data_IF_737287161848
#
_entry.id   IF_737287161848
#
_cell.length_a   1.000
_cell.length_b   1.000
_cell.length_c   1.000
_cell.angle_alpha   90.00
_cell.angle_beta   90.00
_cell.angle_gamma   90.00
#
_symmetry.space_group_name_H-M   'P 1'
#
loop_
_entity.id
_entity.type
_entity.pdbx_description
1 polymer ?
#
# COMPACT_ATOMS: atom_id res chain seq x y z
N UNK A 1 -16.20 -20.67 25.33
CA UNK A 1 -15.84 -19.43 25.61
C UNK A 1 -15.43 -18.21 24.47
N UNK A 2 -16.21 -17.44 24.64
CA UNK A 2 -16.43 -16.15 23.25
C UNK A 2 -16.21 -15.33 24.20
N UNK A 3 -14.69 -15.23 23.65
CA UNK A 3 -13.89 -14.15 23.83
C UNK A 3 -14.55 -13.14 23.29
N UNK A 4 -15.69 -11.94 23.47
CA UNK A 4 -16.21 -11.07 23.35
C UNK A 4 -15.74 -9.77 23.29
N UNK A 5 -14.36 -9.52 22.78
CA UNK A 5 -13.15 -8.88 22.58
C UNK A 5 -14.32 -7.92 21.37
N UNK A 6 -15.01 -6.70 22.43
CA UNK A 6 -15.20 -5.83 21.55
C UNK A 6 -13.63 -4.80 20.94
N UNK A 7 -13.84 -4.54 19.89
CA UNK A 7 -12.47 -4.42 19.02
C UNK A 7 -12.75 -3.02 18.99
N UNK A 8 -11.76 -2.51 20.06
CA UNK A 8 -11.76 -0.84 19.44
C UNK A 8 -11.30 -0.78 18.24
N UNK A 9 -11.80 0.30 18.19
CA UNK A 9 -11.25 1.48 17.15
C UNK A 9 -10.01 2.59 18.02
N UNK A 10 -9.16 2.55 16.97
CA UNK A 10 -8.07 3.34 17.35
C UNK A 10 -8.30 4.69 16.29
N UNK A 11 -8.17 5.96 17.07
CA UNK A 11 -8.22 7.41 16.28
C UNK A 11 -6.85 7.65 15.45
N UNK A 12 -5.23 6.83 16.06
CA UNK A 12 -3.98 6.69 15.21
C UNK A 12 -3.19 5.56 15.96
N UNK A 13 -2.36 5.42 14.95
CA UNK A 13 -1.35 4.04 15.39
C UNK A 13 -0.24 4.21 16.39
N UNK A 14 0.04 5.50 16.93
CA UNK A 14 0.81 5.54 18.06
C UNK A 14 0.38 5.05 19.38
N UNK A 15 -0.56 4.82 19.74
CA UNK A 15 -0.76 3.90 21.17
C UNK A 15 -0.58 2.74 21.06
N UNK A 16 0.31 2.58 22.63
CA UNK A 16 0.50 1.24 23.17
C UNK A 16 -0.21 0.13 22.97
N UNK A 17 -1.81 0.34 23.25
CA UNK A 17 -2.95 -0.59 23.01
C UNK A 17 -2.84 -1.16 21.28
N UNK A 18 -3.03 -0.12 20.54
CA UNK A 18 -2.76 -0.51 19.06
C UNK A 18 -1.77 -1.84 18.86
N UNK A 19 -0.62 -1.45 19.38
CA UNK A 19 0.56 -2.29 19.38
C UNK A 19 0.30 -3.98 19.67
N UNK A 20 -0.12 -3.84 21.05
CA UNK A 20 -0.60 -5.05 21.70
C UNK A 20 -1.43 -5.46 21.21
N UNK A 21 -2.36 -5.28 20.87
CA UNK A 21 -3.76 -5.72 20.24
C UNK A 21 -3.21 -6.21 18.89
N UNK A 22 -2.54 -5.77 18.06
CA UNK A 22 -2.08 -6.49 16.83
C UNK A 22 -1.03 -7.59 17.11
N UNK A 23 -0.16 -7.55 17.72
CA UNK A 23 0.88 -8.98 18.41
C UNK A 23 -0.27 -9.85 18.99
N UNK A 24 -1.49 -9.96 19.95
CA UNK A 24 -2.01 -10.48 20.03
C UNK A 24 -3.37 -10.85 18.74
N UNK A 25 -3.01 -10.70 17.45
CA UNK A 25 -3.78 -11.18 16.43
C UNK A 25 -2.97 -12.60 15.95
N UNK A 26 -1.76 -12.52 16.47
CA UNK A 26 -0.74 -13.86 16.37
C UNK A 26 -1.51 -14.95 16.96
N UNK A 27 -2.06 -15.03 18.12
CA UNK A 27 -2.94 -15.80 18.48
C UNK A 27 -4.12 -16.64 18.24
N UNK A 28 -5.04 -15.83 17.31
CA UNK A 28 -5.82 -15.88 16.85
C UNK A 28 -5.54 -16.79 15.58
N UNK A 29 -6.26 -17.88 15.69
CA UNK A 29 -5.96 -19.34 14.74
C UNK A 29 -6.80 -18.69 13.60
N UNK A 30 -7.99 -18.06 13.64
CA UNK A 30 -8.87 -17.57 12.33
C UNK A 30 -8.27 -16.32 11.79
N UNK A 31 -7.47 -15.58 12.19
CA UNK A 31 -6.58 -14.80 11.79
C UNK A 31 -5.44 -15.00 10.92
N UNK A 32 -4.75 -15.83 11.67
CA UNK A 32 -3.31 -17.05 10.70
C UNK A 32 -4.03 -17.59 9.70
N UNK A 33 -5.67 -18.21 9.52
CA UNK A 33 -5.97 -19.32 8.61
C UNK A 33 -6.25 -18.25 7.38
N UNK A 34 -6.87 -16.83 7.80
CA UNK A 34 -7.41 -16.25 6.87
C UNK A 34 -5.78 -15.70 6.53
N UNK A 35 -4.88 -15.40 6.63
CA UNK A 35 -3.68 -14.66 6.60
C UNK A 35 -3.05 -15.35 5.39
N UNK A 36 -3.15 -16.97 6.06
CA UNK A 36 -2.45 -17.68 4.93
C UNK A 36 -3.46 -18.21 3.37
N UNK A 37 -4.28 -17.82 3.92
CA UNK A 37 -5.49 -17.50 2.38
C UNK A 37 -5.07 -16.63 1.66
N UNK A 38 -5.27 -15.60 2.01
CA UNK A 38 -4.56 -13.88 1.67
C UNK A 38 -3.04 -14.29 0.81
N UNK A 39 -2.50 -14.84 1.54
CA UNK A 39 -0.72 -15.07 1.29
C UNK A 39 -1.35 -16.05 0.28
N UNK A 40 -1.63 -17.29 -0.22
CA UNK A 40 -2.03 -18.26 -1.10
C UNK A 40 -2.68 -17.23 -2.31
N UNK A 41 -3.23 -16.72 -1.88
CA UNK A 41 -4.05 -15.80 -2.78
C UNK A 41 -3.29 -14.74 -3.55
N UNK A 42 -2.49 -13.84 -2.98
CA UNK A 42 -1.40 -12.57 -3.29
C UNK A 42 -0.45 -13.78 -4.30
N UNK A 43 -0.21 -14.99 -3.66
CA UNK A 43 0.93 -15.44 -4.77
C UNK A 43 0.61 -16.05 -5.83
N UNK A 44 -0.97 -16.92 -6.20
CA UNK A 44 -1.95 -16.97 -7.08
C UNK A 44 -1.84 -16.17 -8.10
N UNK A 45 -2.03 -14.51 -7.47
CA UNK A 45 -2.63 -13.58 -8.28
C UNK A 45 -1.47 -13.04 -9.03
N UNK A 46 0.05 -13.66 -8.92
CA UNK A 46 1.38 -12.60 -9.20
C UNK A 46 1.36 -12.75 -10.31
N UNK A 47 1.06 -13.44 -11.09
CA UNK A 47 0.84 -13.64 -12.64
C UNK A 47 -0.15 -13.05 -13.12
N UNK A 48 -0.76 -12.53 -12.34
CA UNK A 48 -2.28 -11.31 -13.15
C UNK A 48 -1.61 -10.31 -13.32
N UNK A 49 -0.83 -9.65 -14.09
CA UNK A 49 -0.15 -8.59 -14.14
C UNK A 49 -0.73 -8.12 -15.34
N UNK A 50 -1.29 -6.71 -15.72
CA UNK A 50 -1.67 -6.26 -16.71
C UNK A 50 -0.24 -5.19 -17.40
N UNK A 51 0.10 -5.81 -18.40
CA UNK A 51 1.18 -5.11 -18.89
C UNK A 51 0.39 -4.28 -19.65
N UNK A 52 0.93 -2.57 -19.30
CA UNK A 52 0.85 -1.38 -19.75
C UNK A 52 1.48 -0.65 -20.52
N UNK A 53 2.16 -1.38 -21.43
CA UNK A 53 3.50 -1.27 -22.19
C UNK A 53 5.19 -1.49 -21.81
N UNK A 54 6.23 -0.96 -22.69
CA UNK A 54 7.44 -2.09 -22.06
C UNK A 54 8.14 -2.36 -20.49
N UNK A 55 7.45 -1.52 -19.91
CA UNK A 55 8.18 -1.13 -18.40
C UNK A 55 6.83 -1.35 -17.38
N UNK A 56 5.35 -1.22 -17.17
CA UNK A 56 4.59 -1.29 -16.77
C UNK A 56 3.61 -2.49 -16.83
N UNK A 57 3.63 -2.75 -15.57
CA UNK A 57 2.86 -3.89 -14.95
C UNK A 57 2.14 -3.07 -13.88
N UNK A 58 0.85 -3.41 -14.46
CA UNK A 58 0.00 -3.24 -13.31
C UNK A 58 -0.58 -4.48 -12.28
N UNK A 59 -0.67 -4.34 -10.69
CA UNK A 59 -1.20 -5.79 -10.18
C UNK A 59 -2.19 -5.18 -9.46
N UNK A 60 -3.72 -4.61 -9.89
CA UNK A 60 -4.47 -3.81 -9.09
C UNK A 60 -4.92 -5.21 -7.89
N UNK A 61 -5.04 -6.39 -8.62
CA UNK A 61 -5.34 -7.79 -7.74
C UNK A 61 -4.75 -7.52 -6.53
N UNK A 62 -3.55 -7.72 -6.38
CA UNK A 62 -2.31 -8.36 -5.36
C UNK A 62 -2.68 -6.75 -4.30
N UNK A 63 -2.44 -5.64 -5.06
CA UNK A 63 -2.89 -4.31 -4.14
C UNK A 63 -4.17 -4.33 -3.10
N UNK A 64 -4.92 -4.70 -4.11
CA UNK A 64 -6.34 -4.79 -3.08
C UNK A 64 -6.29 -5.47 -2.21
N UNK A 65 -5.90 -7.41 -2.72
CA UNK A 65 -5.47 -8.48 -1.25
C UNK A 65 -4.48 -8.39 -0.27
N UNK A 66 -3.79 -7.20 -0.56
CA UNK A 66 -2.02 -6.49 0.45
C UNK A 66 -3.30 -5.84 1.73
N UNK A 67 -4.31 -4.90 1.08
CA UNK A 67 -4.39 -3.96 1.77
C UNK A 67 -5.96 -4.42 2.40
N UNK A 68 -6.60 -5.37 2.23
CA UNK A 68 -7.83 -6.31 3.05
C UNK A 68 -6.94 -7.25 3.66
N UNK A 69 -5.81 -7.92 3.42
CA UNK A 69 -5.08 -8.70 4.59
C UNK A 69 -4.57 -7.43 5.74
N UNK A 70 -3.78 -6.24 5.53
CA UNK A 70 -3.13 -5.39 6.07
C UNK A 70 -4.67 -4.99 7.38
N UNK A 71 -5.38 -4.43 6.79
CA UNK A 71 -6.64 -4.31 7.14
C UNK A 71 -7.20 -5.31 8.27
N UNK A 72 -7.44 -6.61 8.14
CA UNK A 72 -7.58 -7.68 8.95
C UNK A 72 -6.76 -8.25 10.15
N UNK A 73 -5.43 -8.07 9.68
CA UNK A 73 -4.43 -8.67 10.43
C UNK A 73 -3.68 -8.04 11.15
N UNK A 74 -4.31 -6.40 11.15
CA UNK A 74 -2.78 -5.43 11.56
C UNK A 74 -1.16 -5.43 11.26
N UNK A 75 -0.81 -4.57 11.58
CA UNK A 75 0.36 -4.03 11.06
C UNK A 75 1.56 -5.51 11.17
N UNK A 76 1.81 -6.37 12.24
CA UNK A 76 2.96 -7.12 12.71
C UNK A 76 2.25 -8.47 12.26
N UNK A 77 1.29 -8.80 11.89
CA UNK A 77 0.80 -10.26 11.14
C UNK A 77 1.27 -9.75 9.27
N UNK A 78 0.59 -8.22 9.19
CA UNK A 78 0.75 -8.22 7.99
C UNK A 78 2.85 -7.52 7.08
N UNK A 79 3.02 -7.86 8.55
CA UNK A 79 4.52 -7.35 8.01
C UNK A 79 5.31 -8.83 7.65
N UNK A 80 4.64 -9.64 8.74
CA UNK A 80 5.11 -11.16 8.68
C UNK A 80 4.34 -11.78 7.09
N UNK A 81 3.40 -11.89 6.90
CA UNK A 81 2.74 -11.75 5.55
C UNK A 81 3.03 -11.57 4.20
N UNK A 82 3.75 -10.02 4.42
CA UNK A 82 4.74 -9.44 3.34
C UNK A 82 6.03 -10.53 2.86
N UNK A 83 6.14 -10.62 3.86
CA UNK A 83 7.71 -11.22 4.22
C UNK A 83 7.69 -12.61 3.72
N UNK A 84 6.59 -13.82 3.91
CA UNK A 84 6.28 -14.86 3.64
C UNK A 84 6.02 -14.30 2.11
N UNK A 85 4.88 -13.89 1.67
CA UNK A 85 4.55 -13.73 0.57
C UNK A 85 5.50 -13.46 -0.94
N UNK A 86 6.68 -12.71 -0.50
CA UNK A 86 7.45 -12.09 -0.94
C UNK A 86 8.61 -13.56 -1.39
N UNK A 87 8.81 -14.18 -0.34
CA UNK A 87 9.66 -15.80 -0.87
C UNK A 87 8.52 -16.79 -1.38
N UNK A 88 7.83 -16.67 -1.01
CA UNK A 88 6.73 -18.29 -1.43
C UNK A 88 6.46 -17.34 -2.85
N UNK A 89 5.93 -16.27 -3.17
CA UNK A 89 6.06 -15.74 -5.02
C UNK A 89 7.05 -15.69 -5.48
N UNK A 90 8.30 -15.88 -4.94
CA UNK A 90 9.69 -16.34 -5.91
C UNK A 90 9.78 -17.45 -6.19
N UNK A 91 9.16 -18.16 -5.03
CA UNK A 91 9.64 -19.85 -5.24
C UNK A 91 8.58 -20.50 -5.89
N UNK A 92 7.40 -19.74 -6.22
CA UNK A 92 6.37 -20.59 -7.42
C UNK A 92 6.10 -19.86 -8.55
N UNK A 93 6.64 -18.56 -8.54
CA UNK A 93 6.99 -17.64 -10.29
C UNK A 93 8.23 -17.37 -10.22
N UNK A 94 9.38 -17.72 -10.26
CA UNK A 94 10.94 -17.42 -10.11
C UNK A 94 10.49 -16.31 -11.62
N UNK A 95 10.92 -14.89 -11.53
CA UNK A 95 10.95 -14.36 -12.65
C UNK A 95 12.14 -12.96 -12.21
N UNK A 96 13.26 -14.15 -12.90
CA UNK A 96 14.99 -13.54 -12.62
C UNK A 96 15.36 -14.09 -11.24
N UNK A 97 16.81 -13.55 -10.94
CA UNK A 97 17.83 -13.88 -9.86
C UNK A 97 16.85 -13.10 -8.21
N UNK A 98 16.65 -14.10 -7.28
CA UNK A 98 16.23 -13.24 -6.15
C UNK A 98 16.86 -12.27 -5.80
N UNK A 99 16.50 -11.18 -5.22
CA UNK A 99 17.51 -10.26 -4.46
C UNK A 99 16.40 -9.55 -3.51
N UNK A 100 17.19 -10.20 -2.17
CA UNK A 100 16.11 -10.06 -1.03
C UNK A 100 15.96 -8.56 -1.01
N UNK A 101 17.00 -7.49 -1.16
CA UNK A 101 16.36 -6.55 -0.60
C UNK A 101 15.03 -6.08 -1.33
N UNK A 102 14.24 -6.31 -2.15
CA UNK A 102 12.92 -6.04 -2.34
C UNK A 102 11.97 -6.65 -1.26
N UNK A 103 11.83 -7.69 -0.51
CA UNK A 103 11.37 -7.85 0.84
C UNK A 103 10.96 -6.53 1.55
N UNK A 104 11.89 -5.43 1.59
CA UNK A 104 11.70 -4.37 2.34
C UNK A 104 10.47 -3.89 1.58
N UNK A 105 10.20 -3.53 0.43
CA UNK A 105 9.16 -2.80 -0.39
C UNK A 105 7.84 -3.50 -0.09
N UNK A 106 7.63 -4.77 0.06
CA UNK A 106 6.52 -5.60 0.22
C UNK A 106 6.01 -5.20 1.69
N UNK A 107 6.79 -5.07 2.60
CA UNK A 107 6.99 -5.05 3.98
C UNK A 107 6.39 -3.62 4.36
N UNK A 108 7.09 -2.66 3.75
CA UNK A 108 7.08 -1.59 4.14
C UNK A 108 5.84 -1.08 3.28
N UNK A 109 4.85 -1.45 2.29
CA UNK A 109 3.66 -1.12 1.45
C UNK A 109 2.59 -1.60 2.37
N UNK A 110 2.56 -3.27 3.07
CA UNK A 110 1.64 -4.08 4.03
C UNK A 110 1.76 -3.13 5.37
N UNK A 111 2.80 -2.95 5.79
CA UNK A 111 2.78 -1.87 7.19
C UNK A 111 1.95 -0.50 6.62
N UNK A 112 2.39 -0.11 5.72
CA UNK A 112 1.56 1.38 5.47
C UNK A 112 0.07 1.08 5.44
N UNK A 113 -0.32 0.13 4.34
CA UNK A 113 -1.69 -0.33 4.61
C UNK A 113 -2.52 -0.75 6.12
N UNK A 114 -1.78 -1.23 6.72
CA UNK A 114 -2.38 -1.90 7.97
C UNK A 114 -2.04 -0.64 9.41
N UNK A 115 -1.13 0.44 9.13
CA UNK A 115 -1.07 1.45 9.87
C UNK A 115 -2.29 2.48 9.54
N UNK A 116 -2.83 2.70 8.15
CA UNK A 116 -4.01 3.85 7.75
C UNK A 116 -5.15 2.97 8.10
N UNK A 117 -5.23 1.55 7.63
CA UNK A 117 -6.65 0.66 7.59
C UNK A 117 -7.52 -0.50 8.63
N UNK A 118 -6.11 -0.76 9.94
CA UNK A 118 -6.17 -1.67 10.81
C UNK A 118 -6.85 -0.99 11.91
N UNK A 119 -8.45 -1.28 12.19
CA UNK A 119 -9.30 -1.11 13.64
C UNK A 119 -9.69 0.10 13.52
N UNK A 120 -9.77 1.08 12.20
CA UNK A 120 -9.61 2.65 11.56
C UNK A 120 -10.97 3.24 11.41
N UNK A 121 -11.80 4.21 11.63
CA UNK A 121 -12.79 4.82 10.62
C UNK A 121 -11.97 5.12 8.93
N UNK A 122 -12.63 4.16 8.48
CA UNK A 122 -12.29 3.81 6.85
C UNK A 122 -13.40 5.54 6.25
N UNK A 123 -12.53 6.29 5.49
CA UNK A 123 -12.81 7.53 4.80
C UNK A 123 -12.38 7.24 3.50
N UNK A 124 -13.17 7.95 2.35
CA UNK A 124 -12.25 7.86 1.01
C UNK A 124 -11.02 8.77 1.44
N UNK A 125 -10.67 9.70 1.85
CA UNK A 125 -9.45 10.28 2.09
C UNK A 125 -8.47 9.63 2.54
N UNK A 126 -8.93 9.05 3.71
CA UNK A 126 -8.13 8.17 4.25
C UNK A 126 -7.28 6.78 3.45
N UNK A 127 -8.35 6.43 2.94
CA UNK A 127 -8.00 5.51 1.41
C UNK A 127 -6.78 6.16 1.03
N UNK A 128 -7.25 6.93 -0.22
CA UNK A 128 -6.49 8.20 -1.21
C UNK A 128 -5.21 8.15 -0.15
N UNK A 129 -4.74 9.21 1.09
CA UNK A 129 -3.69 9.35 1.46
C UNK A 129 -2.85 8.24 1.75
N UNK A 130 -3.16 6.72 1.98
CA UNK A 130 -2.72 5.73 2.44
C UNK A 130 -2.11 5.27 1.05
N UNK A 131 -2.74 5.42 -0.15
CA UNK A 131 -2.37 5.08 -1.40
C UNK A 131 -1.46 6.11 -2.11
N UNK A 132 -1.32 7.03 -1.28
CA UNK A 132 -0.53 8.72 -1.81
C UNK A 132 0.97 7.58 -0.93
N UNK A 133 0.51 7.89 0.13
CA UNK A 133 2.23 7.40 1.05
C UNK A 133 2.53 6.24 0.25
N UNK A 134 1.72 5.05 0.22
CA UNK A 134 2.27 3.82 -0.91
C UNK A 134 2.77 4.39 -1.76
N UNK A 135 2.76 4.84 -2.68
CA UNK A 135 2.89 5.50 -4.08
C UNK A 135 4.52 6.06 -3.62
N UNK A 136 4.46 6.92 -2.97
CA UNK A 136 5.54 7.81 -2.53
C UNK A 136 6.50 7.24 -2.10
N UNK A 137 6.04 6.77 -0.75
CA UNK A 137 7.49 6.17 0.22
C UNK A 137 8.07 4.47 -0.03
N UNK A 138 7.09 3.93 -0.92
CA UNK A 138 7.17 2.77 -1.33
C UNK A 138 7.77 2.73 -2.84
N UNK A 139 7.09 3.01 -3.54
CA UNK A 139 7.13 2.38 -4.78
C UNK A 139 8.32 4.01 -5.36
N UNK A 140 8.30 5.06 -5.30
CA UNK A 140 9.30 5.86 -5.16
C UNK A 140 10.81 6.20 -4.57
N UNK A 141 10.75 6.29 -3.41
CA UNK A 141 11.63 6.45 -2.57
C UNK A 141 12.31 5.45 -2.13
N UNK A 142 11.76 3.95 -1.79
CA UNK A 142 12.23 2.99 -1.33
C UNK A 142 12.72 2.12 -2.19
N UNK A 143 11.95 1.76 -3.25
CA UNK A 143 12.31 0.76 -4.34
C UNK A 143 13.44 1.48 -5.69
N UNK A 144 13.55 3.08 -5.51
CA UNK A 144 14.40 3.65 -6.47
C UNK A 144 16.21 2.99 -5.55
N UNK A 145 16.72 3.22 -4.36
CA UNK A 145 18.01 2.91 -4.34
C UNK A 145 17.91 1.17 -4.46
N UNK A 146 16.79 0.55 -3.94
CA UNK A 146 16.51 -1.26 -4.49
C UNK A 146 17.25 -1.29 -5.76
N UNK A 147 16.35 -0.98 -6.71
CA UNK A 147 16.79 -1.30 -7.81
C UNK A 147 18.00 -0.97 -8.56
N UNK A 148 18.32 0.56 -8.01
CA UNK A 148 19.39 0.63 -8.30
C UNK A 148 21.24 0.01 -7.85
N UNK A 149 20.97 -0.57 -6.97
CA UNK A 149 21.49 -1.73 -6.33
C UNK A 149 21.54 -3.27 -6.86
N UNK A 150 20.01 -3.63 -7.20
CA UNK A 150 19.80 -4.56 -8.03
C UNK A 150 20.24 -4.89 -9.64
N UNK A 151 20.35 -3.91 -10.39
CA UNK A 151 21.03 -3.20 -11.44
C UNK A 151 22.22 -3.24 -11.38
N UNK A 152 22.94 -2.52 -10.66
CA UNK A 152 24.36 -3.03 -10.33
C UNK A 152 25.22 -3.99 -9.83
N UNK A 153 24.62 -4.63 -9.01
CA UNK A 153 25.06 -6.05 -8.16
C UNK A 153 24.89 -7.21 -9.49
N UNK A 154 23.80 -7.42 -9.78
CA UNK A 154 22.96 -8.43 -10.49
C UNK A 154 23.06 -8.45 -11.78
N UNK A 155 23.13 -7.45 -12.15
CA UNK A 155 22.93 -7.05 -14.03
C UNK A 155 24.00 -6.48 -14.21
N UNK A 156 25.12 -6.11 -13.85
CA UNK A 156 26.24 -5.57 -14.28
C UNK A 156 26.02 -4.26 -14.96
N UNK A 157 24.63 -3.24 -14.47
CA UNK A 157 23.76 -2.35 -15.72
C UNK A 157 23.78 -0.90 -15.19
N UNK A 158 24.15 0.01 -15.48
CA UNK A 158 23.90 1.30 -14.77
C UNK A 158 22.31 1.56 -14.91
N UNK A 159 21.84 1.94 -13.77
CA UNK A 159 20.69 2.03 -13.61
C UNK A 159 20.55 4.01 -12.71
N UNK A 160 19.78 4.74 -13.26
CA UNK A 160 19.66 5.98 -12.57
C UNK A 160 18.55 5.54 -11.23
N UNK A 161 19.38 6.32 -10.32
CA UNK A 161 18.70 6.18 -8.85
C UNK A 161 17.18 6.93 -9.44
N UNK A 162 16.93 8.14 -10.10
CA UNK A 162 15.90 8.53 -10.44
C UNK A 162 15.21 8.40 -11.92
N UNK A 163 14.21 7.39 -12.16
CA UNK A 163 13.39 6.79 -13.44
C UNK A 163 12.71 7.78 -13.45
N UNK A 164 12.49 8.52 -14.19
CA UNK A 164 11.64 9.56 -14.93
C UNK A 164 10.40 8.60 -15.36
N UNK A 165 10.94 7.83 -15.57
CA UNK A 165 9.59 6.70 -16.93
C UNK A 165 8.42 6.41 -15.17
N UNK A 166 9.45 5.56 -14.31
CA UNK A 166 8.92 4.92 -13.38
C UNK A 166 7.93 5.71 -12.30
N UNK A 167 8.17 7.30 -12.08
CA UNK A 167 7.61 8.37 -11.15
C UNK A 167 6.29 8.74 -11.78
N UNK A 168 6.45 9.00 -13.54
CA UNK A 168 5.20 9.28 -14.61
C UNK A 168 4.34 8.11 -14.40
N UNK A 169 4.81 6.81 -14.42
CA UNK A 169 3.95 5.98 -14.23
C UNK A 169 3.14 5.78 -12.64
N UNK A 170 3.75 6.05 -11.86
CA UNK A 170 3.21 5.70 -10.70
C UNK A 170 2.06 6.62 -10.64
N UNK A 171 2.22 8.13 -10.72
CA UNK A 171 1.67 9.32 -10.86
C UNK A 171 0.69 8.59 -11.32
N UNK A 172 0.70 8.91 -12.93
CA UNK A 172 -0.96 8.36 -13.79
C UNK A 172 -1.03 7.22 -13.28
N UNK A 173 -0.76 6.00 -12.44
CA UNK A 173 -1.35 5.24 -12.04
C UNK A 173 -2.39 5.40 -10.95
N UNK A 174 -1.76 6.29 -10.01
CA UNK A 174 -2.07 6.85 -8.54
C UNK A 174 -3.82 7.09 -8.29
N UNK A 175 -4.32 8.23 -8.99
CA UNK A 175 -5.74 8.24 -9.24
C UNK A 175 -7.06 7.07 -9.96
N UNK A 176 -6.36 6.58 -11.01
CA UNK A 176 -6.63 5.11 -11.02
C UNK A 176 -7.32 4.05 -10.08
N UNK A 177 -5.89 4.02 -9.44
CA UNK A 177 -5.87 2.48 -8.02
C UNK A 177 -6.48 3.30 -7.03
N UNK A 178 -6.29 4.86 -6.68
CA UNK A 178 -6.71 5.16 -5.65
C UNK A 178 -8.18 5.03 -5.54
N UNK A 179 -8.76 5.33 -6.65
CA UNK A 179 -10.63 4.64 -7.29
C UNK A 179 -11.08 3.39 -7.07
N UNK A 180 -10.11 2.65 -8.01
CA UNK A 180 -10.47 1.04 -7.91
C UNK A 180 -10.22 0.57 -6.13
N UNK A 181 -9.62 0.71 -5.57
CA UNK A 181 -9.22 0.63 -3.85
C UNK A 181 -10.66 1.35 -3.50
N UNK A 182 -10.92 2.35 -3.59
CA UNK A 182 -12.02 2.71 -2.50
C UNK A 182 -13.41 1.50 -2.98
N UNK A 183 -13.64 1.46 -4.38
CA UNK A 183 -14.66 1.12 -4.67
C UNK A 183 -14.53 -0.25 -4.69
N UNK A 184 -13.76 -0.98 -4.47
CA UNK A 184 -13.02 -2.48 -4.08
C UNK A 184 -13.20 -2.45 -2.39
N UNK A 185 -13.24 -1.75 -1.74
CA UNK A 185 -12.99 -1.53 -0.56
C UNK A 185 -14.48 -1.51 -0.21
N UNK A 186 -15.02 -0.79 -0.84
CA UNK A 186 -16.94 -0.55 -0.66
C UNK A 186 -17.61 -1.77 0.01
N UNK A 187 -17.04 -2.90 -1.56
CA UNK A 187 -17.64 -3.94 -1.70
C UNK A 187 -17.29 -4.87 -0.76
N UNK A 188 -16.18 -5.17 -0.37
CA UNK A 188 -15.49 -6.42 0.15
C UNK A 188 -15.51 -6.07 1.90
N UNK A 189 -15.41 -4.89 2.44
CA UNK A 189 -15.28 -4.33 3.91
C UNK A 189 -16.61 -5.03 4.50
N UNK A 190 -17.91 -4.70 3.95
CA UNK A 190 -19.19 -5.14 4.96
C UNK A 190 -19.27 -6.48 4.97
N UNK A 191 -19.40 -7.40 3.82
CA UNK A 191 -19.65 -9.21 4.13
C UNK A 191 -18.06 -9.18 5.29
N UNK A 192 -16.74 -8.79 4.90
CA UNK A 192 -15.90 -8.94 5.89
C UNK A 192 -16.47 -8.31 7.44
N UNK A 193 -17.08 -7.30 7.39
CA UNK A 193 -17.18 -6.61 9.09
C UNK A 193 -18.47 -7.82 9.84
N UNK A 194 -19.31 -8.27 8.82
CA UNK A 194 -20.35 -9.13 8.57
C UNK A 194 -20.19 -10.84 10.06
N UNK A 195 -19.25 -11.07 9.39
CA UNK A 195 -17.84 -12.36 9.28
C UNK A 195 -17.02 -11.46 10.74
N UNK A 196 -17.16 -10.63 11.20
CA UNK A 196 -16.02 -10.66 12.45
C UNK A 196 -14.75 -10.38 12.10
N UNK A 197 -14.42 -10.53 10.92
CA UNK A 197 -12.92 -10.72 10.40
C UNK A 197 -12.22 -8.48 10.80
N UNK A 198 -12.98 -8.14 10.30
CA UNK A 198 -12.87 -6.60 10.30
C UNK A 198 -13.58 -5.81 11.45
N UNK A 199 -12.88 -4.75 12.45
CA UNK A 199 -13.56 -4.17 13.13
C UNK A 199 -13.74 -2.05 12.49
N UNK A 200 -13.31 -2.13 11.21
CA UNK A 200 -13.20 -0.76 11.21
C UNK A 200 -14.84 -0.33 10.48
N UNK A 201 -14.93 0.39 10.60
CA UNK A 201 -16.60 1.61 10.14
C UNK A 201 -16.02 2.09 8.93
N UNK A 202 -17.00 0.95 8.54
CA UNK A 202 -16.91 2.09 6.71
C UNK A 202 -17.90 2.69 7.07
N UNK A 203 -17.67 4.40 7.23
CA UNK A 203 -18.73 5.34 7.14
C UNK A 203 -18.60 6.14 5.83
N UNK A 204 -19.86 5.32 4.74
CA UNK A 204 -19.82 6.37 3.35
C UNK A 204 -18.42 6.70 2.68
N UNK A 205 -18.01 5.58 1.92
CA UNK A 205 -17.24 5.44 1.13
C UNK A 205 -18.02 6.18 -0.27
N UNK A 206 -18.77 7.23 -0.16
CA UNK A 206 -19.17 7.91 -1.31
C UNK A 206 -17.84 9.10 -1.88
N UNK A 207 -17.65 8.65 -3.22
CA UNK A 207 -17.09 9.80 -4.24
C UNK A 207 -17.59 10.95 -3.92
N UNK A 208 -17.72 11.34 -2.92
CA UNK A 208 -18.17 12.74 -3.30
C UNK A 208 -16.98 13.92 -3.80
N UNK A 209 -17.76 15.19 -4.83
CA UNK A 209 -16.92 16.03 -5.32
C UNK A 209 -15.67 16.41 -4.40
N UNK A 210 -15.66 16.74 -3.02
CA UNK A 210 -14.69 17.13 -2.08
C UNK A 210 -13.58 15.57 -2.04
N UNK A 211 -14.04 14.57 -2.05
CA UNK A 211 -12.88 13.38 -2.37
C UNK A 211 -12.59 13.71 -4.04
N UNK A 212 -13.36 13.69 -4.59
CA UNK A 212 -12.64 14.10 -6.18
C UNK A 212 -11.70 15.29 -5.89
N UNK A 213 -12.09 16.55 -5.63
CA UNK A 213 -11.11 17.38 -5.19
C UNK A 213 -9.71 17.33 -4.78
N UNK A 214 -9.47 16.69 -3.40
CA UNK A 214 -8.42 15.76 -2.95
C UNK A 214 -7.67 14.92 -3.64
N UNK A 215 -8.37 14.20 -4.42
CA UNK A 215 -7.44 13.06 -5.11
C UNK A 215 -6.74 13.89 -6.91
N UNK A 216 -7.65 14.83 -7.20
CA UNK A 216 -7.33 15.86 -8.16
C UNK A 216 -5.76 16.76 -7.58
N UNK A 217 -5.86 17.92 -6.84
CA UNK A 217 -4.95 18.22 -5.82
C UNK A 217 -3.60 17.36 -5.83
N UNK A 218 -3.65 16.39 -5.14
CA UNK A 218 -2.64 15.19 -5.05
C UNK A 218 -2.18 15.10 -6.24
N UNK A 219 -2.64 14.65 -7.43
CA UNK A 219 -2.18 14.31 -9.11
C UNK A 219 -1.68 15.54 -9.53
N UNK A 220 -2.12 16.70 -9.08
CA UNK A 220 -1.49 18.08 -9.68
C UNK A 220 -0.48 18.49 -8.96
N UNK A 221 -0.45 18.23 -7.75
CA UNK A 221 1.47 18.35 -6.45
C UNK A 221 2.03 17.30 -7.07
N UNK A 222 1.89 15.88 -7.32
CA UNK A 222 2.65 15.06 -7.49
C UNK A 222 3.04 15.18 -9.23
N UNK A 223 1.77 15.64 -10.33
CA UNK A 223 2.37 16.19 -11.09
C UNK A 223 3.56 17.17 -11.40
N UNK A 224 3.12 18.66 -10.93
CA UNK A 224 3.73 19.46 -10.47
C UNK A 224 5.68 19.02 -10.03
N UNK A 225 5.58 18.37 -9.01
CA UNK A 225 6.49 17.92 -8.61
C UNK A 225 7.37 17.15 -9.67
N UNK A 226 7.10 16.23 -10.51
CA UNK A 226 7.67 15.45 -11.53
C UNK A 226 7.93 16.53 -12.71
N UNK A 227 7.30 17.34 -13.27
CA UNK A 227 7.77 18.62 -13.94
C UNK A 227 8.65 19.22 -13.71
N UNK A 228 9.15 19.64 -12.41
CA UNK A 228 9.73 20.48 -11.59
C UNK A 228 11.26 19.65 -11.58
N UNK A 229 11.21 18.69 -11.54
CA UNK A 229 12.30 17.52 -11.29
C UNK A 229 12.87 17.05 -12.72
N UNK A 230 11.93 17.16 -13.81
CA UNK A 230 12.45 16.89 -15.57
C UNK A 230 13.43 18.40 -15.65
N UNK A 231 12.76 19.69 -14.75
CA UNK A 231 13.59 21.19 -15.23
C UNK A 231 14.73 21.29 -14.70
N UNK A 232 15.52 19.59 -14.00
CA UNK A 232 16.38 19.83 -13.60
C UNK A 232 16.69 20.93 -11.91
N UNK A 233 15.34 21.13 -11.42
CA UNK A 233 15.06 22.02 -10.07
C UNK A 233 15.01 21.07 -8.97
N UNK A 234 16.09 20.02 -8.86
CA UNK A 234 16.00 18.72 -7.81
C UNK A 234 15.47 19.40 -6.39
N UNK A 235 16.06 20.21 -5.69
CA UNK A 235 15.55 21.03 -4.26
C UNK A 235 14.00 21.43 -4.58
N UNK A 236 13.76 22.10 -5.26
CA UNK A 236 12.35 22.65 -5.00
C UNK A 236 11.30 21.72 -5.38
N UNK A 237 11.27 20.64 -5.84
CA UNK A 237 10.36 18.89 -6.14
C UNK A 237 10.62 18.43 -4.68
N UNK A 238 11.42 18.31 -4.03
CA UNK A 238 11.17 17.51 -3.10
C UNK A 238 10.30 18.19 -1.93
N UNK A 239 10.47 19.43 -1.50
CA UNK A 239 9.68 20.62 -1.02
C UNK A 239 8.53 20.83 -1.33
N UNK A 240 8.26 20.60 -2.44
CA UNK A 240 6.76 20.63 -3.06
C UNK A 240 5.62 19.35 -2.53
N UNK A 241 6.38 18.57 -2.86
CA UNK A 241 6.03 16.96 -2.50
C UNK A 241 6.08 17.07 -0.61
N UNK A 242 6.73 17.19 -0.12
CA UNK A 242 6.49 17.32 1.28
C UNK A 242 5.55 18.50 1.90
N UNK A 243 5.99 19.19 1.27
CA UNK A 243 4.31 20.55 1.94
C UNK A 243 2.77 19.92 1.08
N UNK A 244 3.14 19.08 -0.34
CA UNK A 244 1.40 18.72 -0.60
C UNK A 244 1.21 17.76 0.42
N UNK A 245 1.81 16.63 1.28
CA UNK A 245 2.08 15.82 2.10
C UNK A 245 1.13 16.49 3.49
N UNK A 246 1.64 17.59 3.77
CA UNK A 246 1.75 17.89 5.07
C UNK A 246 0.10 18.56 4.75
N UNK A 247 -0.26 19.70 3.58
CA UNK A 247 -1.42 19.91 3.21
C UNK A 247 -2.40 19.15 3.24
N UNK A 248 -2.16 18.04 2.84
CA UNK A 248 -2.95 16.25 2.70
C UNK A 248 -3.82 16.38 4.05
N UNK A 249 -2.18 16.26 4.97
CA UNK A 249 -2.82 15.21 6.57
C UNK A 249 -3.41 16.78 7.21
N UNK A 250 -3.33 18.10 7.12
CA UNK A 250 -3.99 18.93 7.99
C UNK A 250 -5.69 19.25 7.03
N UNK A 251 -5.85 19.02 6.16
CA UNK A 251 -7.33 18.65 5.20
C UNK A 251 -7.66 17.75 5.92
N UNK A 252 -7.61 16.54 6.41
CA UNK A 252 -8.18 15.10 6.94
C UNK A 252 -8.78 15.79 8.28
#
# INVERSE_FOLDING_TARGET
MTVNTSKRLYPHPFCRDYWLDALAEFRNVRVLVFAALMIALRVATKPLQIPVGPSLNINIVQMVVNAIGAMTFGPVVAVAAAAVTDVAGYLVFPSGPYFFPFIFTEIAGSLIFALFLYRADITVRRVILCRFCVVFLVNIVLQSPIMLLYYRMILGKEYALINGTRIIKNLLLFPVESVLLVLLLRSVVPPLNRQGFICSKVENLKLDTRNLLVLAELTLISGLAVWMFYQKTLETGSILILSGMILGILFM
#
